data_IF_166797953456
#
_entry.id   IF_166797953456
#
_cell.length_a   1.000
_cell.length_b   1.000
_cell.length_c   1.000
_cell.angle_alpha   90.00
_cell.angle_beta   90.00
_cell.angle_gamma   90.00
#
_symmetry.space_group_name_H-M   'P 1'
#
loop_
_entity.id
_entity.type
_entity.pdbx_description
1 polymer ?
#
# COMPACT_ATOMS: atom_id res chain seq x y z
N UNK A 1 36.27 -61.07 -46.42
CA UNK A 1 37.68 -60.74 -46.29
C UNK A 1 37.62 -60.28 -44.96
N UNK A 2 38.81 -60.53 -44.76
CA UNK A 2 39.59 -61.01 -43.26
C UNK A 2 38.90 -60.87 -42.27
N UNK A 3 38.55 -61.16 -41.48
CA UNK A 3 38.58 -61.29 -39.36
C UNK A 3 39.78 -60.99 -39.24
N UNK A 4 40.84 -60.26 -38.82
CA UNK A 4 41.71 -59.57 -38.73
C UNK A 4 41.25 -59.60 -36.85
N UNK A 5 41.84 -61.02 -36.54
CA UNK A 5 41.63 -61.83 -34.84
C UNK A 5 42.71 -61.02 -34.39
N UNK A 6 42.81 -59.37 -33.43
CA UNK A 6 43.65 -59.11 -32.79
C UNK A 6 44.08 -60.50 -31.74
N UNK A 7 45.26 -61.03 -31.77
CA UNK A 7 45.90 -61.81 -30.49
C UNK A 7 46.86 -60.91 -29.84
N UNK A 8 45.37 -59.98 -28.91
CA UNK A 8 45.51 -59.47 -27.57
C UNK A 8 47.26 -60.07 -27.00
N UNK A 9 48.36 -60.41 -27.20
CA UNK A 9 49.26 -60.92 -26.15
C UNK A 9 49.19 -60.51 -24.71
N UNK A 10 48.76 -60.33 -23.55
CA UNK A 10 48.87 -59.29 -22.38
C UNK A 10 49.66 -60.20 -21.91
N UNK A 11 50.75 -59.99 -21.51
CA UNK A 11 51.81 -60.58 -20.63
C UNK A 11 51.21 -60.70 -18.97
N UNK A 12 50.90 -61.86 -19.03
CA UNK A 12 50.61 -61.86 -17.41
C UNK A 12 51.84 -60.95 -16.83
N UNK A 13 51.38 -60.33 -15.53
CA UNK A 13 52.33 -59.78 -14.50
C UNK A 13 53.06 -60.92 -14.05
N UNK A 14 54.33 -60.18 -13.64
CA UNK A 14 55.16 -60.41 -13.01
C UNK A 14 54.89 -60.77 -11.78
N UNK A 15 55.42 -62.26 -11.37
CA UNK A 15 54.77 -62.79 -9.71
C UNK A 15 55.97 -61.80 -9.22
N UNK A 16 55.38 -61.18 -7.79
CA UNK A 16 55.73 -60.37 -6.80
C UNK A 16 57.43 -61.32 -6.10
N UNK A 17 58.27 -60.38 -6.11
CA UNK A 17 59.53 -61.13 -5.62
C UNK A 17 59.58 -61.73 -4.29
N UNK A 18 59.63 -62.93 -4.35
CA UNK A 18 59.30 -64.06 -2.97
C UNK A 18 58.00 -64.72 -2.75
N UNK A 19 57.24 -64.73 -3.85
CA UNK A 19 55.90 -65.48 -4.57
C UNK A 19 56.80 -67.28 -4.32
N UNK A 20 55.24 -68.24 -3.78
CA UNK A 20 56.13 -69.32 -3.68
C UNK A 20 54.82 -70.28 -4.39
N UNK A 21 54.74 -71.13 -4.98
CA UNK A 21 53.78 -71.95 -5.68
C UNK A 21 53.04 -72.22 -4.67
N UNK A 22 54.04 -73.30 -3.48
CA UNK A 22 53.48 -74.33 -2.42
C UNK A 22 52.45 -73.46 -1.68
N UNK A 23 52.80 -72.45 -1.04
CA UNK A 23 52.74 -71.09 0.18
C UNK A 23 51.31 -69.79 -0.61
N UNK A 24 51.50 -69.44 -1.90
CA UNK A 24 50.46 -68.41 -2.24
C UNK A 24 50.14 -68.84 -3.39
N UNK A 25 50.04 -69.96 -3.89
CA UNK A 25 48.66 -70.31 -4.33
C UNK A 25 47.71 -71.00 -3.93
N UNK A 26 46.68 -70.17 -3.89
CA UNK A 26 45.43 -70.26 -3.75
C UNK A 26 44.13 -70.98 -4.70
N UNK A 27 43.70 -71.62 -4.80
CA UNK A 27 42.76 -72.36 -5.99
C UNK A 27 41.43 -71.88 -5.50
N UNK A 28 41.15 -70.82 -6.17
CA UNK A 28 39.48 -70.05 -5.85
C UNK A 28 38.37 -70.63 -5.98
N UNK A 29 38.64 -71.69 -7.00
CA UNK A 29 37.49 -72.32 -7.33
C UNK A 29 38.02 -73.61 -8.21
N UNK A 30 36.95 -74.80 -8.36
CA UNK A 30 36.93 -75.52 -9.31
C UNK A 30 36.47 -75.38 -10.44
N UNK A 31 36.85 -75.25 -11.69
CA UNK A 31 36.06 -74.66 -13.51
C UNK A 31 34.29 -75.91 -12.97
N UNK A 32 33.00 -75.32 -12.89
CA UNK A 32 31.79 -76.18 -13.46
C UNK A 32 32.23 -77.11 -14.49
N UNK A 33 31.26 -78.13 -14.52
CA UNK A 33 31.36 -79.37 -15.53
C UNK A 33 31.12 -78.67 -16.67
N UNK A 34 31.00 -78.80 -17.37
CA UNK A 34 30.23 -78.10 -19.02
C UNK A 34 28.64 -78.52 -18.75
N UNK A 35 27.83 -77.84 -18.92
CA UNK A 35 26.40 -77.94 -18.84
C UNK A 35 26.09 -77.73 -20.48
N UNK A 36 25.74 -78.50 -20.99
CA UNK A 36 24.75 -78.30 -22.27
C UNK A 36 23.19 -77.87 -22.01
N UNK A 37 23.21 -76.61 -23.23
CA UNK A 37 21.98 -75.92 -22.70
C UNK A 37 21.38 -75.81 -24.05
N UNK A 38 19.89 -76.58 -24.43
CA UNK A 38 19.24 -75.62 -25.56
C UNK A 38 18.80 -74.46 -25.03
N UNK A 39 19.60 -74.03 -27.11
CA UNK A 39 19.38 -72.43 -27.03
C UNK A 39 18.01 -72.03 -28.08
N UNK A 40 17.37 -71.59 -27.63
CA UNK A 40 16.06 -71.06 -28.38
C UNK A 40 16.47 -70.20 -29.01
N UNK A 41 15.92 -70.44 -30.62
CA UNK A 41 16.25 -69.30 -31.58
C UNK A 41 15.12 -68.33 -31.29
N UNK A 42 15.63 -67.46 -30.18
CA UNK A 42 14.79 -66.10 -30.34
C UNK A 42 16.05 -64.99 -30.15
N UNK A 43 15.13 -63.75 -30.37
CA UNK A 43 15.98 -62.24 -30.51
C UNK A 43 16.07 -61.85 -31.85
N UNK A 44 16.75 -60.78 -32.25
CA UNK A 44 16.63 -59.79 -33.07
C UNK A 44 17.32 -60.69 -34.42
N UNK A 45 18.87 -61.36 -34.44
CA UNK A 45 19.17 -61.71 -35.42
C UNK A 45 18.52 -62.76 -35.40
N UNK A 46 18.00 -63.85 -34.99
CA UNK A 46 17.29 -64.96 -35.31
C UNK A 46 15.74 -64.22 -35.89
N UNK A 47 15.53 -63.12 -35.75
CA UNK A 47 13.77 -62.64 -36.37
C UNK A 47 14.59 -62.22 -38.17
N UNK A 48 15.48 -61.60 -37.76
CA UNK A 48 16.03 -60.85 -39.18
C UNK A 48 16.52 -62.28 -40.00
N UNK A 49 17.48 -63.30 -39.55
CA UNK A 49 17.69 -64.16 -40.40
C UNK A 49 16.10 -64.79 -41.05
N UNK A 50 15.04 -65.42 -40.07
CA UNK A 50 14.27 -65.88 -40.22
C UNK A 50 12.73 -65.13 -41.66
N UNK A 51 13.25 -63.56 -41.13
CA UNK A 51 12.30 -62.83 -42.25
C UNK A 51 13.31 -62.54 -44.00
N UNK A 52 14.82 -63.14 -43.31
CA UNK A 52 15.50 -62.60 -45.08
C UNK A 52 15.46 -64.22 -45.48
N UNK A 53 15.49 -65.14 -44.91
CA UNK A 53 14.79 -66.78 -45.23
C UNK A 53 13.39 -66.51 -46.05
N UNK A 54 12.65 -66.43 -45.09
CA UNK A 54 11.30 -66.24 -46.17
C UNK A 54 11.25 -65.43 -47.15
N UNK A 55 11.58 -64.38 -46.98
CA UNK A 55 11.14 -63.01 -48.10
C UNK A 55 12.39 -63.68 -48.99
N UNK A 56 13.28 -64.55 -49.14
CA UNK A 56 14.41 -64.90 -50.19
C UNK A 56 15.30 -63.99 -50.13
N UNK A 57 15.59 -62.99 -49.60
CA UNK A 57 16.19 -61.70 -49.69
C UNK A 57 18.10 -61.76 -49.57
N UNK A 58 18.74 -61.43 -49.69
CA UNK A 58 20.38 -61.50 -48.95
C UNK A 58 20.44 -60.51 -48.15
N UNK A 59 21.33 -60.34 -47.64
CA UNK A 59 21.53 -59.67 -46.02
C UNK A 59 21.75 -57.92 -46.11
N UNK A 60 22.37 -57.69 -47.50
CA UNK A 60 22.23 -56.50 -48.00
C UNK A 60 20.83 -55.94 -48.82
N UNK A 61 19.98 -56.52 -49.36
CA UNK A 61 18.70 -56.31 -49.67
C UNK A 61 17.78 -56.22 -48.18
N UNK A 62 18.01 -57.26 -47.33
CA UNK A 62 16.86 -57.04 -46.10
C UNK A 62 17.32 -55.79 -45.35
N UNK A 63 18.59 -55.45 -45.29
CA UNK A 63 18.94 -54.34 -44.66
C UNK A 63 18.81 -52.99 -45.36
N UNK A 64 18.70 -52.88 -46.48
CA UNK A 64 18.36 -51.96 -47.32
C UNK A 64 16.81 -51.44 -47.19
N UNK A 65 16.05 -52.76 -47.42
CA UNK A 65 14.41 -52.40 -46.92
C UNK A 65 14.09 -52.57 -45.61
N UNK A 66 14.71 -52.97 -44.75
CA UNK A 66 14.69 -52.66 -43.05
C UNK A 66 14.39 -51.23 -43.02
N UNK A 67 15.56 -50.59 -43.84
CA UNK A 67 16.19 -49.06 -43.02
C UNK A 67 15.36 -48.49 -44.21
N UNK A 68 14.70 -48.83 -45.66
CA UNK A 68 13.68 -47.88 -46.10
C UNK A 68 12.25 -47.90 -45.02
N UNK A 69 11.92 -49.48 -44.80
CA UNK A 69 10.73 -49.47 -43.58
C UNK A 69 10.69 -48.84 -42.40
N UNK A 70 12.12 -48.65 -41.58
CA UNK A 70 12.45 -47.93 -40.87
C UNK A 70 11.94 -46.53 -40.49
N UNK A 71 12.61 -46.06 -41.85
CA UNK A 71 12.33 -44.54 -42.43
C UNK A 71 11.47 -43.68 -42.32
N UNK A 72 10.43 -45.17 -43.54
CA UNK A 72 9.09 -44.96 -43.58
C UNK A 72 8.05 -44.70 -42.28
N UNK A 73 8.34 -46.06 -41.68
CA UNK A 73 7.52 -45.82 -40.23
C UNK A 73 7.76 -44.21 -39.42
N UNK A 74 9.03 -44.03 -38.98
CA UNK A 74 9.06 -42.76 -38.71
C UNK A 74 8.83 -41.97 -39.37
N UNK A 75 8.10 -41.53 -40.56
CA UNK A 75 7.44 -40.80 -41.15
C UNK A 75 6.70 -40.67 -40.86
N UNK A 76 5.58 -41.62 -40.72
CA UNK A 76 4.61 -42.20 -40.42
C UNK A 76 3.52 -41.70 -38.76
N UNK A 77 4.85 -42.44 -37.95
CA UNK A 77 4.59 -42.29 -36.22
C UNK A 77 4.75 -40.92 -35.80
N UNK A 78 5.60 -39.84 -36.71
CA UNK A 78 5.38 -38.84 -36.37
C UNK A 78 4.72 -37.60 -37.18
N UNK A 79 3.32 -38.01 -37.26
CA UNK A 79 2.77 -36.96 -38.40
C UNK A 79 1.31 -36.74 -37.52
N UNK A 80 1.15 -37.58 -35.97
CA UNK A 80 0.11 -37.37 -34.54
C UNK A 80 0.55 -35.94 -34.23
N UNK A 81 1.82 -35.41 -34.36
CA UNK A 81 1.36 -33.73 -34.17
C UNK A 81 1.26 -33.44 -35.05
N UNK A 82 0.58 -32.55 -35.40
CA UNK A 82 0.01 -31.67 -36.66
C UNK A 82 1.18 -30.72 -36.89
N UNK A 83 1.68 -31.44 -38.11
CA UNK A 83 2.72 -30.38 -39.23
C UNK A 83 1.88 -29.27 -39.66
N UNK A 84 2.26 -28.23 -39.18
CA UNK A 84 1.67 -26.71 -39.34
C UNK A 84 1.34 -26.91 -41.18
N UNK A 85 1.10 -26.56 -42.00
CA UNK A 85 1.46 -26.47 -43.28
C UNK A 85 2.05 -25.56 -43.96
N UNK A 86 3.06 -26.05 -44.94
CA UNK A 86 4.33 -25.34 -45.35
C UNK A 86 3.26 -23.99 -46.33
N UNK A 87 3.55 -22.85 -45.97
CA UNK A 87 3.19 -21.55 -46.94
C UNK A 87 4.11 -21.86 -47.93
N UNK A 88 3.71 -21.99 -49.51
CA UNK A 88 4.55 -21.75 -50.85
C UNK A 88 5.24 -20.87 -50.79
N UNK A 89 5.40 -19.91 -50.23
CA UNK A 89 5.93 -18.37 -49.89
C UNK A 89 6.80 -18.50 -49.49
N UNK A 90 7.00 -19.57 -47.77
CA UNK A 90 8.07 -19.87 -46.59
C UNK A 90 8.94 -20.63 -47.64
N UNK A 91 8.60 -21.66 -48.70
CA UNK A 91 9.85 -22.36 -49.35
C UNK A 91 10.86 -21.57 -50.41
N UNK A 92 10.41 -20.06 -50.21
CA UNK A 92 10.77 -19.55 -51.27
C UNK A 92 11.89 -18.07 -50.30
N UNK A 93 11.77 -18.79 -49.25
CA UNK A 93 12.67 -17.85 -48.14
C UNK A 93 14.58 -17.89 -48.71
N UNK A 94 14.63 -16.82 -48.82
CA UNK A 94 16.22 -16.81 -49.57
C UNK A 94 17.43 -16.64 -48.19
N UNK A 95 18.20 -17.58 -48.02
CA UNK A 95 19.28 -17.66 -46.58
C UNK A 95 20.01 -16.18 -45.85
N UNK A 96 19.91 -15.60 -47.55
CA UNK A 96 20.48 -13.97 -47.19
C UNK A 96 19.68 -13.06 -46.59
N UNK A 97 18.21 -13.65 -46.32
CA UNK A 97 17.40 -12.78 -45.49
C UNK A 97 16.65 -13.22 -44.42
N UNK A 98 17.70 -14.19 -43.78
CA UNK A 98 17.46 -14.86 -42.62
C UNK A 98 17.35 -14.26 -41.26
N UNK A 99 17.74 -12.93 -40.97
CA UNK A 99 16.98 -11.53 -40.00
C UNK A 99 15.52 -11.47 -40.12
N UNK A 100 15.28 -10.94 -41.12
CA UNK A 100 13.53 -10.85 -41.27
C UNK A 100 12.75 -11.87 -41.27
N UNK A 101 13.31 -12.98 -40.85
CA UNK A 101 12.66 -14.28 -41.06
C UNK A 101 12.19 -15.01 -39.15
N UNK A 102 10.68 -15.50 -39.56
CA UNK A 102 10.61 -15.80 -38.69
C UNK A 102 10.95 -17.60 -38.14
N UNK A 103 11.61 -17.67 -37.20
CA UNK A 103 12.36 -19.26 -37.04
C UNK A 103 11.68 -19.90 -36.41
N UNK A 104 10.82 -19.60 -36.02
CA UNK A 104 9.85 -20.68 -35.52
C UNK A 104 9.17 -21.44 -36.26
N UNK A 105 8.58 -20.34 -37.10
CA UNK A 105 7.53 -20.44 -38.44
C UNK A 105 8.52 -21.99 -39.38
N UNK A 106 9.63 -20.98 -39.77
CA UNK A 106 10.29 -22.12 -40.05
C UNK A 106 10.83 -23.40 -39.96
N UNK A 107 11.11 -23.59 -38.51
CA UNK A 107 10.73 -24.97 -37.93
C UNK A 107 9.47 -25.64 -37.84
N UNK A 108 8.05 -24.74 -38.41
CA UNK A 108 6.79 -25.30 -37.93
C UNK A 108 6.24 -25.40 -36.15
N UNK A 109 6.88 -24.50 -35.37
CA UNK A 109 7.05 -24.10 -33.80
C UNK A 109 6.20 -22.79 -33.89
N UNK A 110 5.34 -22.19 -34.80
CA UNK A 110 4.36 -21.35 -34.85
C UNK A 110 3.72 -20.70 -33.61
N UNK A 111 2.63 -22.10 -32.99
CA UNK A 111 1.89 -22.28 -32.15
C UNK A 111 3.12 -22.26 -30.92
N UNK A 112 4.08 -22.79 -30.85
CA UNK A 112 4.84 -22.68 -28.96
C UNK A 112 5.59 -21.49 -28.99
N UNK A 113 6.42 -20.99 -30.12
CA UNK A 113 7.08 -19.78 -30.20
C UNK A 113 8.07 -19.32 -28.97
N UNK A 114 8.05 -18.91 -28.14
CA UNK A 114 8.99 -18.57 -26.99
C UNK A 114 8.66 -19.61 -25.57
N UNK A 115 7.72 -20.53 -25.71
CA UNK A 115 7.47 -21.53 -25.34
C UNK A 115 7.77 -22.66 -25.51
N UNK A 116 8.35 -22.87 -26.98
CA UNK A 116 8.84 -23.81 -27.22
C UNK A 116 10.33 -25.25 -26.60
N UNK A 117 10.13 -25.74 -25.93
CA UNK A 117 10.99 -26.71 -25.01
C UNK A 117 12.59 -27.03 -26.71
N UNK A 118 13.79 -26.31 -25.81
CA UNK A 118 15.24 -27.50 -26.65
C UNK A 118 14.92 -28.61 -27.04
N UNK A 119 13.94 -29.55 -26.48
CA UNK A 119 13.86 -30.69 -27.37
C UNK A 119 12.55 -30.61 -28.74
N UNK A 120 11.68 -29.78 -28.40
CA UNK A 120 10.98 -29.57 -29.51
C UNK A 120 11.61 -29.03 -30.52
N UNK A 121 12.39 -28.00 -30.22
CA UNK A 121 13.57 -27.55 -31.40
C UNK A 121 14.09 -28.26 -32.01
N UNK A 122 14.80 -29.21 -31.46
CA UNK A 122 15.77 -30.30 -31.88
C UNK A 122 14.75 -31.28 -33.37
N UNK A 123 13.42 -31.94 -32.26
CA UNK A 123 12.64 -32.56 -32.70
C UNK A 123 12.15 -32.04 -34.26
N UNK A 124 11.84 -30.94 -34.20
CA UNK A 124 11.38 -30.13 -35.49
C UNK A 124 12.69 -29.87 -36.36
N UNK A 125 13.62 -29.48 -35.74
CA UNK A 125 14.92 -29.70 -37.07
C UNK A 125 14.91 -30.93 -37.10
N UNK A 126 15.08 -32.03 -37.20
CA UNK A 126 15.57 -33.23 -38.01
C UNK A 126 14.17 -33.48 -38.39
N UNK A 127 13.09 -33.05 -38.29
CA UNK A 127 11.54 -33.32 -39.27
C UNK A 127 11.58 -32.70 -40.74
N UNK A 128 12.18 -31.11 -40.51
CA UNK A 128 12.78 -30.45 -41.64
C UNK A 128 13.67 -30.61 -42.55
N UNK A 129 14.87 -31.34 -42.08
CA UNK A 129 15.87 -31.83 -42.26
C UNK A 129 16.06 -32.85 -43.30
N UNK A 130 14.83 -33.67 -42.56
CA UNK A 130 14.54 -35.53 -43.80
C UNK A 130 13.86 -35.02 -44.55
N UNK A 131 12.64 -33.81 -44.34
CA UNK A 131 11.67 -33.60 -45.33
C UNK A 131 12.68 -32.26 -46.48
N UNK A 132 13.55 -31.54 -46.76
CA UNK A 132 13.90 -30.88 -46.91
C UNK A 132 15.18 -30.81 -47.20
N UNK A 133 16.16 -31.89 -47.26
CA UNK A 133 17.62 -32.26 -47.90
C UNK A 133 17.78 -32.33 -48.58
N UNK A 134 18.72 -31.29 -48.91
CA UNK A 134 19.39 -31.12 -50.38
C UNK A 134 19.53 -32.55 -51.28
N UNK A 135 19.89 -33.98 -51.03
CA UNK A 135 19.76 -34.72 -51.88
C UNK A 135 18.74 -35.43 -52.15
N UNK A 136 17.26 -35.33 -51.52
CA UNK A 136 15.95 -35.86 -51.33
C UNK A 136 15.41 -34.89 -52.28
N UNK A 137 16.18 -34.02 -52.49
CA UNK A 137 15.14 -32.67 -53.71
C UNK A 137 16.36 -32.83 -54.92
N UNK A 138 17.75 -32.86 -54.96
CA UNK A 138 18.30 -33.47 -55.95
C UNK A 138 17.55 -34.66 -56.82
N UNK A 139 17.06 -35.82 -56.19
CA UNK A 139 16.25 -36.61 -56.09
C UNK A 139 14.97 -36.64 -57.02
N UNK A 140 14.50 -35.65 -56.54
CA UNK A 140 13.17 -35.36 -57.17
C UNK A 140 13.69 -34.46 -58.54
N UNK A 141 14.49 -34.27 -59.08
CA UNK A 141 14.80 -32.94 -60.41
C UNK A 141 14.56 -31.64 -59.86
N UNK A 142 15.02 -30.96 -58.46
CA UNK A 142 15.04 -30.14 -57.87
C UNK A 142 16.41 -30.00 -57.36
N UNK A 143 17.26 -28.99 -59.10
CA UNK A 143 18.69 -28.95 -58.32
C UNK A 143 19.52 -27.66 -58.05
N UNK A 144 18.47 -26.61 -58.02
CA UNK A 144 19.25 -24.71 -57.78
C UNK A 144 18.60 -24.36 -56.22
N UNK A 145 17.44 -25.25 -55.24
CA UNK A 145 17.28 -24.35 -54.06
C UNK A 145 17.27 -24.99 -52.87
N UNK A 146 18.62 -24.78 -52.53
CA UNK A 146 19.53 -24.84 -50.82
C UNK A 146 18.81 -23.97 -50.34
N UNK A 147 18.16 -22.79 -50.60
CA UNK A 147 18.06 -21.63 -49.71
C UNK A 147 17.43 -22.17 -48.43
N UNK A 148 15.97 -22.60 -48.96
CA UNK A 148 15.40 -22.76 -47.67
C UNK A 148 15.76 -23.78 -46.77
N UNK A 149 16.63 -25.13 -46.81
CA UNK A 149 17.59 -25.38 -46.29
C UNK A 149 18.54 -24.89 -45.22
N UNK A 150 19.48 -23.68 -45.94
CA UNK A 150 19.99 -23.09 -44.90
C UNK A 150 19.57 -22.27 -44.25
N UNK A 151 18.30 -22.09 -44.35
CA UNK A 151 16.92 -21.38 -43.53
C UNK A 151 17.03 -22.02 -42.38
N UNK A 152 16.89 -23.53 -42.56
CA UNK A 152 15.96 -24.49 -41.49
C UNK A 152 17.25 -24.51 -40.61
N UNK A 153 18.79 -24.46 -41.07
CA UNK A 153 20.14 -24.60 -40.12
C UNK A 153 20.11 -23.39 -39.58
N UNK A 154 20.02 -22.09 -40.13
CA UNK A 154 19.67 -20.94 -39.51
C UNK A 154 18.73 -20.88 -38.49
N UNK A 155 17.89 -21.01 -38.36
CA UNK A 155 16.99 -20.94 -37.75
C UNK A 155 16.99 -21.84 -36.35
N UNK A 156 17.47 -23.12 -36.51
CA UNK A 156 17.95 -23.87 -35.81
C UNK A 156 19.31 -23.44 -34.54
N UNK A 157 20.46 -23.13 -35.51
CA UNK A 157 21.28 -21.95 -34.88
C UNK A 157 20.62 -20.82 -33.86
N UNK A 158 20.10 -19.93 -34.04
CA UNK A 158 19.21 -19.01 -33.54
C UNK A 158 18.45 -19.79 -32.57
N UNK A 159 17.76 -20.00 -32.22
CA UNK A 159 16.71 -20.86 -31.32
C UNK A 159 17.03 -22.01 -30.31
N UNK A 160 18.31 -22.95 -30.57
CA UNK A 160 18.32 -23.84 -30.03
C UNK A 160 20.29 -22.87 -28.85
N UNK A 161 20.63 -22.05 -29.67
CA UNK A 161 21.33 -21.32 -28.12
C UNK A 161 21.00 -19.94 -27.80
N UNK A 162 20.57 -20.46 -25.94
CA UNK A 162 20.06 -19.10 -25.35
C UNK A 162 20.24 -18.21 -25.58
N UNK A 163 21.00 -17.51 -25.91
CA UNK A 163 21.59 -15.95 -25.94
C UNK A 163 21.10 -15.65 -27.45
N UNK A 164 21.39 -16.20 -28.51
CA UNK A 164 20.39 -15.60 -29.69
C UNK A 164 18.71 -15.94 -29.57
N UNK A 165 18.68 -17.01 -29.12
CA UNK A 165 17.02 -17.38 -29.19
C UNK A 165 16.72 -16.18 -28.18
N UNK A 166 17.14 -15.55 -26.75
CA UNK A 166 16.72 -14.70 -25.92
C UNK A 166 16.69 -13.35 -27.05
N UNK A 167 17.83 -13.00 -27.99
CA UNK A 167 18.00 -11.86 -28.74
C UNK A 167 16.52 -11.81 -29.42
N UNK A 168 15.98 -12.70 -30.64
CA UNK A 168 15.27 -13.10 -31.08
C UNK A 168 14.41 -12.34 -30.49
N UNK A 169 13.82 -13.67 -29.99
CA UNK A 169 12.16 -13.79 -28.73
C UNK A 169 12.21 -12.05 -28.10
N UNK A 170 13.41 -11.26 -27.99
CA UNK A 170 13.16 -9.94 -27.95
C UNK A 170 12.62 -8.71 -28.68
N UNK A 171 12.37 -9.46 -30.03
CA UNK A 171 11.93 -8.85 -30.75
C UNK A 171 10.77 -9.81 -31.81
N UNK A 172 10.23 -10.52 -31.48
CA UNK A 172 9.28 -11.45 -31.57
C UNK A 172 7.82 -10.96 -31.99
N UNK A 173 7.56 -9.86 -32.58
CA UNK A 173 6.21 -9.06 -32.88
C UNK A 173 4.95 -9.89 -33.21
N UNK A 174 4.72 -11.01 -33.33
CA UNK A 174 3.60 -11.83 -33.94
C UNK A 174 3.38 -12.52 -32.27
N UNK A 175 4.66 -12.60 -31.16
CA UNK A 175 3.58 -13.05 -30.45
C UNK A 175 3.53 -12.03 -28.87
N UNK A 176 3.80 -10.64 -30.18
CA UNK A 176 3.08 -9.79 -29.23
C UNK A 176 1.94 -9.69 -29.43
N UNK A 177 0.64 -9.45 -28.05
CA UNK A 177 -0.84 -9.19 -28.34
C UNK A 177 -0.59 -7.23 -27.79
N UNK A 178 -1.66 -7.25 -29.26
CA UNK A 178 -1.96 -5.82 -29.61
C UNK A 178 -2.99 -5.16 -28.57
N UNK A 179 -3.01 -4.24 -27.68
CA UNK A 179 -4.25 -3.83 -27.03
C UNK A 179 -5.49 -3.67 -28.03
N UNK A 180 -6.30 -3.65 -26.67
CA UNK A 180 -7.66 -3.67 -27.54
C UNK A 180 -8.31 -2.80 -28.49
N UNK A 181 -9.05 -2.74 -28.99
CA UNK A 181 -9.78 -1.69 -29.95
C UNK A 181 -10.64 -1.62 -28.78
N UNK A 182 -11.63 0.28 -28.71
CA UNK A 182 -12.50 0.31 -28.26
C UNK A 182 -13.65 -0.56 -28.63
N UNK A 183 -14.18 -0.84 -29.78
CA UNK A 183 -15.09 -1.69 -30.67
C UNK A 183 -15.46 -3.04 -29.65
N UNK A 184 -14.08 -4.03 -29.39
CA UNK A 184 -13.63 -4.94 -28.54
C UNK A 184 -14.02 -4.93 -26.73
N UNK A 185 -13.63 -3.44 -26.73
CA UNK A 185 -13.33 -3.34 -25.42
C UNK A 185 -15.34 -3.00 -24.83
N UNK A 186 -15.96 -2.34 -25.75
CA UNK A 186 -17.39 -2.49 -25.99
C UNK A 186 -18.46 -3.87 -25.99
N UNK A 187 -17.57 -4.91 -26.48
CA UNK A 187 -18.24 -6.13 -26.85
C UNK A 187 -17.92 -7.25 -25.96
N UNK A 188 -16.34 -7.20 -25.17
CA UNK A 188 -15.85 -8.11 -24.50
C UNK A 188 -15.50 -7.64 -22.72
N UNK A 189 -14.77 -8.54 -22.23
CA UNK A 189 -14.58 -8.32 -21.02
C UNK A 189 -13.22 -7.81 -21.11
N UNK A 190 -13.50 -6.62 -20.41
CA UNK A 190 -12.49 -5.50 -19.98
C UNK A 190 -11.24 -6.10 -19.46
N UNK A 191 -11.46 -6.82 -18.36
CA UNK A 191 -10.25 -7.32 -17.46
C UNK A 191 -9.83 -8.58 -18.40
N UNK A 192 -10.18 -9.16 -19.27
CA UNK A 192 -9.62 -10.47 -19.89
C UNK A 192 -9.39 -10.31 -21.35
N UNK A 193 -9.58 -8.89 -21.93
CA UNK A 193 -8.85 -8.57 -23.07
C UNK A 193 -6.95 -7.91 -22.77
N UNK A 194 -7.71 -6.55 -21.63
CA UNK A 194 -6.12 -6.07 -20.99
C UNK A 194 -5.29 -7.04 -20.00
N UNK A 195 -5.84 -8.12 -19.85
CA UNK A 195 -5.29 -9.29 -19.02
C UNK A 195 -3.97 -9.86 -19.88
N UNK A 196 -4.36 -10.40 -21.14
CA UNK A 196 -3.85 -11.11 -22.05
C UNK A 196 -2.37 -10.08 -22.53
N UNK A 197 -3.11 -9.09 -22.89
CA UNK A 197 -1.82 -7.64 -23.26
C UNK A 197 -0.54 -7.83 -22.44
N UNK A 198 -1.19 -7.85 -21.03
CA UNK A 198 -0.12 -7.42 -19.88
C UNK A 198 0.72 -8.64 -19.63
N UNK A 199 -0.25 -10.00 -19.84
CA UNK A 199 0.22 -11.34 -19.49
C UNK A 199 1.10 -11.53 -20.84
N UNK A 200 1.13 -11.23 -22.02
CA UNK A 200 2.05 -11.29 -23.28
C UNK A 200 3.29 -10.41 -22.83
N UNK A 201 3.29 -9.28 -22.55
CA UNK A 201 4.24 -8.47 -21.98
C UNK A 201 5.38 -8.50 -20.65
N UNK A 202 4.53 -9.64 -19.74
CA UNK A 202 5.26 -10.15 -18.54
C UNK A 202 5.88 -10.74 -18.63
N UNK A 203 6.72 -11.31 -19.96
CA UNK A 203 7.76 -12.45 -20.28
C UNK A 203 9.13 -11.79 -20.39
N UNK A 204 8.77 -10.54 -20.73
CA UNK A 204 9.48 -9.76 -20.58
C UNK A 204 9.96 -8.47 -19.63
N UNK A 205 9.84 -9.14 -18.36
CA UNK A 205 10.15 -8.46 -16.94
C UNK A 205 11.22 -9.19 -16.60
N UNK A 206 12.21 -8.56 -15.85
CA UNK A 206 13.50 -9.12 -14.85
C UNK A 206 12.60 -9.65 -13.95
N UNK A 207 11.82 -8.87 -13.49
CA UNK A 207 11.25 -9.04 -11.98
C UNK A 207 10.29 -9.83 -11.61
N UNK A 208 10.23 -11.05 -11.13
CA UNK A 208 9.48 -11.96 -10.83
C UNK A 208 8.78 -11.55 -8.88
N UNK A 209 7.25 -12.28 -8.36
CA UNK A 209 6.23 -12.76 -9.44
C UNK A 209 5.85 -11.35 -10.11
N UNK A 210 5.34 -11.50 -11.75
CA UNK A 210 4.36 -10.39 -12.10
C UNK A 210 3.19 -10.29 -11.93
N UNK A 211 2.73 -9.04 -11.30
CA UNK A 211 1.45 -8.76 -10.84
C UNK A 211 0.60 -8.89 -11.76
N UNK A 212 -0.78 -9.78 -11.27
CA UNK A 212 -1.54 -9.80 -12.79
C UNK A 212 -2.75 -8.64 -12.62
N UNK A 213 -3.32 -8.59 -14.12
CA UNK A 213 -4.10 -7.54 -13.89
C UNK A 213 -5.63 -7.78 -13.05
N UNK A 214 -5.91 -8.63 -12.75
CA UNK A 214 -7.00 -8.75 -11.95
C UNK A 214 -8.22 -8.98 -12.77
N UNK A 215 -9.65 -8.72 -12.03
CA UNK A 215 -10.98 -8.73 -12.25
C UNK A 215 -11.53 -7.51 -11.90
N UNK A 216 -12.85 -6.99 -12.15
CA UNK A 216 -13.17 -6.41 -11.63
C UNK A 216 -13.67 -5.73 -10.09
N UNK A 217 -13.46 -7.28 -9.28
CA UNK A 217 -13.71 -7.05 -7.91
C UNK A 217 -11.99 -7.08 -7.09
N UNK A 218 -11.08 -7.29 -7.67
CA UNK A 218 -9.87 -6.17 -7.09
C UNK A 218 -9.46 -5.74 -6.09
N UNK A 219 -8.58 -5.62 -4.99
CA UNK A 219 -8.37 -4.59 -4.18
C UNK A 219 -8.05 -3.80 -4.31
N UNK A 220 -8.24 -2.75 -3.55
CA UNK A 220 -7.52 -1.36 -4.14
C UNK A 220 -5.99 -1.40 -3.88
N UNK A 221 -5.41 -2.15 -2.95
CA UNK A 221 -4.28 -2.89 -2.80
C UNK A 221 -3.39 -3.63 -4.28
N UNK A 222 -4.19 -4.52 -4.45
CA UNK A 222 -3.55 -5.49 -5.81
C UNK A 222 -4.03 -4.07 -7.04
N UNK A 223 -4.72 -3.44 -7.54
CA UNK A 223 -5.02 -2.53 -8.36
C UNK A 223 -3.59 -1.59 -8.07
N UNK A 224 -3.73 -1.40 -6.94
CA UNK A 224 -1.92 0.28 -6.80
C UNK A 224 -0.75 -0.89 -7.14
N UNK A 225 -0.71 -2.15 -6.49
CA UNK A 225 0.59 -2.94 -6.67
C UNK A 225 0.45 -3.21 -8.41
N UNK A 226 -0.42 -3.46 -9.04
CA UNK A 226 0.10 -4.38 -10.41
C UNK A 226 -0.04 -2.61 -10.81
N UNK A 227 -0.25 -1.49 -11.14
CA UNK A 227 0.36 -0.58 -11.64
C UNK A 227 1.12 0.13 -11.30
N UNK A 228 2.04 0.39 -10.42
CA UNK A 228 2.85 1.05 -9.60
C UNK A 228 4.13 -0.32 -10.16
N UNK A 229 3.97 -1.47 -10.36
CA UNK A 229 4.86 -2.21 -10.99
C UNK A 229 4.84 -1.92 -12.83
N UNK A 230 3.55 -1.71 -13.03
CA UNK A 230 4.51 -1.36 -14.56
C UNK A 230 4.72 0.03 -14.80
N UNK A 231 4.75 0.47 -13.94
CA UNK A 231 4.77 2.11 -14.45
C UNK A 231 6.29 2.44 -13.87
N UNK A 232 7.22 0.92 -13.08
CA UNK A 232 8.51 0.77 -12.50
C UNK A 232 8.87 -0.51 -13.41
N UNK A 233 8.49 -0.89 -14.58
CA UNK A 233 8.62 -2.37 -15.60
C UNK A 233 10.47 -2.25 -15.85
N UNK A 234 10.49 -3.24 -15.44
CA UNK A 234 12.45 -3.13 -16.14
C UNK A 234 12.00 -4.77 -17.00
N UNK A 235 12.25 -4.09 -18.35
CA UNK A 235 12.39 -5.22 -19.57
C UNK A 235 13.77 -5.67 -20.12
N UNK A 236 14.04 -6.84 -20.14
CA UNK A 236 15.10 -7.42 -20.31
C UNK A 236 15.51 -7.52 -22.04
N UNK A 237 14.35 -7.12 -22.74
CA UNK A 237 14.25 -6.84 -24.28
C UNK A 237 15.86 -6.29 -24.34
N UNK A 238 16.71 -6.50 -25.42
CA UNK A 238 17.91 -6.06 -25.92
C UNK A 238 17.76 -5.42 -26.81
N UNK A 239 17.22 -5.73 -28.05
CA UNK A 239 16.94 -5.23 -29.21
C UNK A 239 18.09 -5.46 -30.55
N UNK A 240 19.23 -6.31 -29.82
CA UNK A 240 20.13 -6.69 -30.40
C UNK A 240 20.28 -7.29 -31.63
N UNK A 241 19.32 -8.36 -31.53
CA UNK A 241 18.99 -9.05 -33.04
C UNK A 241 18.71 -7.92 -34.02
N UNK A 242 18.30 -6.57 -33.60
CA UNK A 242 18.12 -5.57 -34.63
C UNK A 242 19.22 -5.01 -34.92
N UNK A 243 20.48 -5.28 -34.47
CA UNK A 243 21.94 -4.69 -35.03
C UNK A 243 21.93 -4.82 -36.50
N UNK A 244 22.00 -3.74 -37.22
CA UNK A 244 22.10 -3.87 -38.99
C UNK A 244 23.80 -3.97 -39.05
N UNK A 245 24.69 -3.83 -38.13
CA UNK A 245 25.86 -4.25 -38.29
C UNK A 245 26.91 -4.89 -37.36
N UNK A 246 27.56 -6.03 -38.41
CA UNK A 246 28.09 -7.32 -37.15
C UNK A 246 29.56 -6.89 -37.33
N UNK A 247 30.34 -5.96 -36.07
CA UNK A 247 31.57 -5.95 -36.44
C UNK A 247 32.40 -7.02 -37.10
N UNK A 248 33.25 -6.84 -37.93
CA UNK A 248 33.77 -7.93 -38.82
C UNK A 248 35.15 -8.46 -38.34
N UNK A 249 35.76 -9.15 -37.89
CA UNK A 249 37.06 -9.28 -37.12
C UNK A 249 38.65 -8.84 -37.77
N UNK A 250 38.34 -8.85 -39.51
CA UNK A 250 39.28 -8.61 -40.41
C UNK A 250 39.52 -6.86 -40.09
N UNK A 251 38.31 -5.85 -39.34
CA UNK A 251 38.17 -4.46 -39.52
C UNK A 251 38.73 -3.79 -38.18
N UNK A 252 39.53 -2.85 -38.41
CA UNK A 252 40.41 -2.04 -37.75
C UNK A 252 39.75 -1.45 -36.92
N UNK A 253 40.50 -1.64 -35.21
CA UNK A 253 40.02 -1.82 -33.86
C UNK A 253 39.03 -0.32 -33.47
N UNK A 254 39.13 0.72 -34.52
CA UNK A 254 38.13 1.51 -34.38
C UNK A 254 37.64 1.70 -35.32
N UNK A 255 37.25 0.92 -36.22
CA UNK A 255 35.78 1.21 -36.78
C UNK A 255 34.53 -0.20 -36.43
N UNK A 256 35.15 -1.50 -35.52
CA UNK A 256 34.60 -2.54 -34.94
C UNK A 256 33.72 -1.36 -33.24
N UNK A 257 34.52 -0.66 -32.93
CA UNK A 257 34.35 0.67 -31.77
C UNK A 257 33.52 1.45 -32.40
N UNK A 258 33.42 1.86 -33.55
CA UNK A 258 32.36 2.94 -34.11
C UNK A 258 31.19 2.00 -34.63
N UNK A 259 31.03 0.71 -35.07
CA UNK A 259 29.72 0.04 -35.36
C UNK A 259 29.24 -0.33 -33.55
N UNK A 260 30.51 -0.56 -32.93
CA UNK A 260 29.44 -1.06 -31.78
C UNK A 260 28.64 0.03 -30.77
N UNK A 261 29.35 1.42 -31.09
CA UNK A 261 28.78 2.48 -30.85
C UNK A 261 27.65 2.77 -31.47
N UNK A 262 27.57 2.71 -32.66
CA UNK A 262 26.25 2.78 -33.51
C UNK A 262 24.85 1.94 -32.90
N UNK A 263 25.52 0.74 -33.19
CA UNK A 263 24.14 -0.32 -32.89
C UNK A 263 23.95 -0.24 -30.91
N UNK A 264 24.86 0.21 -30.01
CA UNK A 264 24.59 0.90 -28.83
C UNK A 264 23.33 2.04 -28.78
N UNK A 265 23.90 2.99 -29.96
CA UNK A 265 23.03 4.02 -30.00
C UNK A 265 21.45 3.68 -30.42
N UNK A 266 21.74 2.75 -31.47
CA UNK A 266 19.95 1.95 -32.10
C UNK A 266 19.46 1.26 -30.98
N UNK A 267 19.87 0.70 -30.37
CA UNK A 267 19.63 -0.49 -29.25
C UNK A 267 18.77 0.94 -28.10
N UNK A 268 19.62 1.53 -27.94
CA UNK A 268 19.03 2.64 -26.81
C UNK A 268 17.88 3.19 -27.50
N UNK A 269 17.79 4.19 -28.73
CA UNK A 269 16.97 4.20 -29.37
C UNK A 269 15.60 3.36 -29.06
N UNK A 270 15.44 2.44 -29.79
CA UNK A 270 14.39 1.17 -29.53
C UNK A 270 14.12 0.64 -28.38
N UNK A 271 15.03 0.48 -26.89
CA UNK A 271 14.63 0.83 -25.75
C UNK A 271 13.68 1.87 -25.20
N UNK A 272 14.28 2.90 -25.69
CA UNK A 272 13.09 4.45 -25.34
C UNK A 272 11.58 4.38 -25.96
N UNK A 273 11.34 3.49 -26.83
CA UNK A 273 10.76 3.42 -27.93
C UNK A 273 9.46 2.52 -27.29
N UNK A 274 10.32 1.35 -26.74
CA UNK A 274 9.45 0.04 -26.19
C UNK A 274 8.54 0.69 -24.96
N UNK A 275 10.01 1.51 -24.09
CA UNK A 275 9.35 2.04 -22.84
C UNK A 275 8.46 3.04 -22.98
N UNK A 276 8.20 3.94 -24.13
CA UNK A 276 7.43 4.91 -24.46
C UNK A 276 5.93 4.45 -24.80
N UNK A 277 6.15 3.21 -25.33
CA UNK A 277 5.10 2.33 -25.64
C UNK A 277 3.98 1.85 -25.13
N UNK A 278 5.21 0.98 -24.09
CA UNK A 278 4.55 0.21 -22.66
C UNK A 278 3.53 1.42 -21.85
N UNK A 279 4.78 2.62 -21.20
CA UNK A 279 3.91 3.71 -21.06
C UNK A 279 2.55 3.89 -21.11
N UNK A 280 2.37 4.33 -22.82
CA UNK A 280 1.05 4.73 -23.29
C UNK A 280 -0.22 3.46 -22.98
N UNK A 281 0.20 2.26 -23.26
CA UNK A 281 -0.53 1.20 -23.13
C UNK A 281 -1.07 1.06 -21.88
N UNK A 282 -0.28 1.16 -20.56
CA UNK A 282 -0.44 1.47 -19.62
C UNK A 282 -1.72 2.90 -18.92
N UNK A 283 -1.25 3.82 -19.52
CA UNK A 283 -2.25 4.94 -19.37
C UNK A 283 -3.39 4.78 -20.31
N UNK A 284 -3.55 4.41 -21.30
CA UNK A 284 -4.62 4.22 -22.15
C UNK A 284 -5.63 2.84 -20.83
N UNK A 285 -4.96 1.38 -20.33
CA UNK A 285 -5.44 0.86 -19.48
C UNK A 285 -6.25 1.55 -18.29
N UNK A 286 -5.19 2.43 -17.73
CA UNK A 286 -5.76 2.75 -16.58
C UNK A 286 -7.07 4.04 -16.50
N UNK A 287 -6.84 4.64 -17.95
CA UNK A 287 -7.98 5.70 -18.09
C UNK A 287 -9.28 4.88 -18.30
N UNK A 288 -9.26 3.58 -19.12
CA UNK A 288 -10.41 2.75 -19.60
C UNK A 288 -11.09 1.78 -17.91
N UNK A 289 -9.92 1.78 -17.23
CA UNK A 289 -10.15 1.08 -16.00
C UNK A 289 -11.10 1.36 -15.31
N UNK A 290 -12.50 1.28 -14.54
CA UNK A 290 -13.65 1.34 -13.72
C UNK A 290 -13.07 1.31 -12.28
N UNK A 291 -12.36 0.29 -11.85
CA UNK A 291 -11.39 0.21 -10.46
C UNK A 291 -11.39 1.42 -10.29
N UNK A 292 -9.85 1.95 -10.89
CA UNK A 292 -9.46 3.21 -10.41
C UNK A 292 -10.38 4.51 -10.84
N UNK A 293 -11.44 4.54 -11.26
CA UNK A 293 -12.33 5.72 -11.37
C UNK A 293 -13.58 5.77 -10.19
N UNK A 294 -13.57 4.41 -9.76
CA UNK A 294 -14.28 3.71 -8.28
C UNK A 294 -13.54 4.06 -7.24
N UNK A 295 -12.37 3.83 -7.09
CA UNK A 295 -11.35 4.12 -5.91
C UNK A 295 -11.01 5.82 -5.93
N UNK A 296 -11.59 6.24 -6.59
CA UNK A 296 -11.05 7.65 -7.10
C UNK A 296 -12.34 8.63 -7.06
N UNK A 297 -13.78 8.04 -6.85
CA UNK A 297 -15.04 8.77 -6.63
C UNK A 297 -14.87 8.23 -4.72
N UNK A 298 -14.86 7.04 -4.45
CA UNK A 298 -14.48 6.91 -3.13
C UNK A 298 -13.71 7.52 -2.05
N UNK A 299 -12.49 7.99 -2.85
CA UNK A 299 -11.46 8.79 -1.76
C UNK A 299 -11.86 10.22 -2.02
N UNK A 300 -12.39 10.89 -2.77
CA UNK A 300 -13.22 12.31 -2.92
C UNK A 300 -14.05 12.21 -1.87
N UNK A 301 -15.41 11.32 -1.89
CA UNK A 301 -16.43 11.14 -1.19
C UNK A 301 -15.86 10.71 0.34
N UNK A 302 -15.32 10.57 0.38
CA UNK A 302 -14.55 10.51 1.90
C UNK A 302 -13.89 11.62 2.23
N UNK A 303 -13.58 12.17 1.57
CA UNK A 303 -12.01 13.87 2.08
C UNK A 303 -13.21 14.36 1.70
N UNK A 304 -14.35 14.36 0.81
CA UNK A 304 -15.33 15.21 1.25
C UNK A 304 -16.49 15.30 2.37
N UNK A 305 -16.63 13.89 2.45
CA UNK A 305 -17.35 14.02 4.20
C UNK A 305 -16.84 14.43 5.38
N UNK A 306 -15.37 13.75 5.46
CA UNK A 306 -14.40 14.19 6.12
C UNK A 306 -14.38 15.85 6.64
N UNK A 307 -14.33 16.79 5.34
CA UNK A 307 -14.61 18.29 5.48
C UNK A 307 -15.84 18.43 5.93
N UNK A 308 -16.92 18.17 5.58
CA UNK A 308 -18.09 18.25 5.90
C UNK A 308 -18.23 18.27 7.63
N UNK A 309 -17.93 17.07 7.82
CA UNK A 309 -17.46 16.75 9.44
C UNK A 309 -17.04 17.89 10.02
N UNK A 310 -15.84 17.75 10.00
CA UNK A 310 -14.95 19.29 10.61
C UNK A 310 -15.61 20.23 10.44
N UNK A 311 -16.17 20.60 8.92
CA UNK A 311 -16.85 22.28 8.68
C UNK A 311 -18.36 21.58 10.11
N UNK A 312 -18.80 21.16 10.03
CA UNK A 312 -20.25 20.93 11.01
C UNK A 312 -19.54 20.66 12.61
N UNK A 313 -18.39 20.22 12.71
CA UNK A 313 -17.67 20.12 13.72
C UNK A 313 -17.67 21.51 14.30
N UNK A 314 -16.54 22.45 13.63
CA UNK A 314 -16.27 24.37 13.67
C UNK A 314 -17.86 24.33 14.21
N UNK A 315 -18.64 24.53 13.12
CA UNK A 315 -19.82 25.10 13.25
C UNK A 315 -20.19 25.08 14.63
N UNK A 316 -20.49 23.59 15.32
CA UNK A 316 -20.96 23.61 16.91
C UNK A 316 -20.15 23.84 17.62
N UNK A 317 -19.17 23.84 17.16
CA UNK A 317 -18.11 24.26 18.57
C UNK A 317 -18.12 26.12 18.44
N UNK A 318 -18.35 26.85 17.27
CA UNK A 318 -18.35 28.24 17.36
C UNK A 318 -19.85 28.87 18.05
N UNK A 319 -20.77 27.99 17.40
CA UNK A 319 -21.75 28.02 17.92
C UNK A 319 -22.84 28.05 19.57
N UNK A 320 -21.79 26.77 20.17
CA UNK A 320 -21.46 26.52 21.24
C UNK A 320 -20.53 27.90 22.46
N UNK A 321 -19.85 28.04 21.62
CA UNK A 321 -18.17 29.14 22.17
C UNK A 321 -19.57 30.72 22.06
N UNK A 322 -20.32 30.82 20.86
CA UNK A 322 -21.12 31.76 21.55
C UNK A 322 -22.37 32.31 22.22
N UNK A 323 -23.00 30.50 22.40
CA UNK A 323 -23.79 30.70 23.32
C UNK A 323 -23.49 30.84 24.87
N UNK A 324 -22.01 30.33 25.18
CA UNK A 324 -21.66 30.73 25.99
C UNK A 324 -21.04 31.80 26.72
N UNK A 325 -20.67 32.22 25.67
CA UNK A 325 -20.49 34.30 25.71
C UNK A 325 -21.58 35.07 25.81
N UNK A 326 -22.83 34.59 25.19
CA UNK A 326 -24.40 34.77 25.71
C UNK A 326 -24.51 34.93 27.24
N UNK A 327 -24.60 33.42 27.69
CA UNK A 327 -24.76 32.99 28.50
C UNK A 327 -24.02 33.61 29.91
N UNK A 328 -22.72 33.55 29.54
CA UNK A 328 -21.81 34.43 30.52
C UNK A 328 -21.95 36.12 30.41
N UNK A 329 -22.27 36.96 28.85
CA UNK A 329 -22.24 38.30 29.49
C UNK A 329 -24.10 38.51 30.29
N UNK A 330 -24.76 37.93 29.75
CA UNK A 330 -25.99 37.85 30.23
C UNK A 330 -25.71 37.70 32.17
N UNK A 331 -24.98 36.79 32.53
CA UNK A 331 -25.02 36.64 33.82
C UNK A 331 -24.26 37.39 34.33
N UNK A 332 -23.17 37.84 33.53
CA UNK A 332 -22.88 39.13 34.36
C UNK A 332 -23.55 40.29 34.20
N UNK A 333 -24.91 40.32 33.15
CA UNK A 333 -25.26 41.96 33.22
C UNK A 333 -26.64 41.57 34.67
N UNK A 334 -26.98 40.07 34.44
CA UNK A 334 -27.62 40.29 35.81
C UNK A 334 -27.36 40.48 37.26
N UNK A 335 -25.82 39.40 37.38
CA UNK A 335 -25.05 39.93 38.51
C UNK A 335 -24.74 41.65 38.69
N UNK A 336 -24.62 42.35 37.31
CA UNK A 336 -24.76 43.56 37.52
C UNK A 336 -25.64 44.49 37.93
N UNK A 337 -26.46 43.91 37.38
CA UNK A 337 -28.46 44.94 38.00
C UNK A 337 -28.24 44.48 39.52
N UNK A 338 -28.10 43.04 39.85
CA UNK A 338 -28.48 42.74 41.48
C UNK A 338 -27.75 43.63 41.98
N UNK A 339 -26.30 44.00 41.87
CA UNK A 339 -25.32 44.53 42.71
C UNK A 339 -25.76 45.67 42.63
N UNK A 340 -26.25 46.60 41.70
CA UNK A 340 -26.49 48.06 41.85
C UNK A 340 -28.17 48.20 42.51
N UNK A 341 -28.72 47.30 42.35
CA UNK A 341 -30.20 47.22 43.00
C UNK A 341 -29.62 47.06 45.05
N UNK A 342 -28.79 46.00 45.03
CA UNK A 342 -28.44 46.11 46.56
C UNK A 342 -27.80 47.40 47.16
N UNK A 343 -26.82 47.85 46.00
CA UNK A 343 -26.38 48.91 46.62
C UNK A 343 -26.98 50.34 46.76
N UNK A 344 -28.00 50.54 45.89
CA UNK A 344 -29.54 51.53 46.14
C UNK A 344 -30.28 51.28 47.33
N UNK A 345 -31.07 49.75 47.59
CA UNK A 345 -31.55 49.06 49.09
C UNK A 345 -30.48 49.47 50.16
N UNK A 346 -29.28 49.32 50.13
CA UNK A 346 -28.27 49.65 51.37
C UNK A 346 -28.45 51.22 50.93
N UNK A 347 -28.63 51.96 50.51
CA UNK A 347 -28.50 53.83 50.75
C UNK A 347 -29.35 54.07 51.29
N UNK A 348 -30.62 53.42 50.78
CA UNK A 348 -31.88 54.00 51.16
C UNK A 348 -31.85 53.49 52.78
N UNK A 349 -31.39 52.12 53.01
CA UNK A 349 -31.26 51.32 54.59
C UNK A 349 -30.59 52.39 55.51
N UNK A 350 -29.19 52.82 55.12
CA UNK A 350 -29.09 53.52 55.39
C UNK A 350 -29.17 55.02 56.06
N UNK A 351 -29.83 55.88 55.23
CA UNK A 351 -30.79 57.22 55.80
C UNK A 351 -31.89 56.64 56.09
N UNK A 352 -32.79 56.02 56.24
CA UNK A 352 -33.72 55.88 56.83
C UNK A 352 -32.83 55.45 58.60
N UNK A 353 -31.67 54.81 58.74
CA UNK A 353 -31.31 54.33 59.90
C UNK A 353 -30.97 55.86 60.24
N UNK A 354 -30.53 56.66 59.25
CA UNK A 354 -29.72 58.12 60.60
C UNK A 354 -31.07 59.12 60.49
N UNK A 355 -32.16 58.75 60.11
CA UNK A 355 -33.59 59.34 60.25
C UNK A 355 -34.14 59.31 61.19
N UNK A 356 -33.75 57.65 61.83
CA UNK A 356 -34.83 56.79 62.69
C UNK A 356 -33.93 57.57 64.13
N UNK A 357 -32.48 56.97 64.22
CA UNK A 357 -31.67 57.72 65.24
C UNK A 357 -31.85 59.50 65.41
N UNK A 358 -31.62 60.04 64.50
CA UNK A 358 -31.69 61.61 64.52
C UNK A 358 -33.29 61.88 65.71
N UNK A 359 -33.96 60.85 64.82
CA UNK A 359 -35.51 61.42 65.76
C UNK A 359 -36.26 60.51 67.23
N UNK A 360 -35.11 59.38 67.14
CA UNK A 360 -35.01 58.84 68.57
C UNK A 360 -33.88 60.20 69.62
N UNK A 361 -33.26 60.46 69.23
CA UNK A 361 -32.19 61.61 69.99
C UNK A 361 -32.83 62.76 70.10
N UNK A 362 -33.83 63.24 69.57
CA UNK A 362 -34.70 63.83 69.89
C UNK A 362 -35.60 63.95 70.84
N UNK A 363 -35.94 62.68 70.93
CA UNK A 363 -37.04 62.35 71.79
C UNK A 363 -36.62 62.24 73.09
N UNK A 364 -35.29 61.30 73.70
CA UNK A 364 -34.62 61.60 74.39
C UNK A 364 -34.63 63.04 75.07
N UNK A 365 -33.91 64.36 74.56
CA UNK A 365 -33.61 65.45 74.79
C UNK A 365 -35.48 66.20 75.40
N UNK A 366 -36.67 65.91 74.46
CA UNK A 366 -37.60 66.28 74.88
C UNK A 366 -38.40 65.97 76.24
N UNK A 367 -37.45 64.66 76.62
CA UNK A 367 -38.00 63.82 77.92
C UNK A 367 -38.11 64.70 79.00
N UNK A 368 -36.45 64.98 78.87
CA UNK A 368 -36.06 65.92 80.15
C UNK A 368 -37.06 67.53 79.88
N UNK A 369 -37.21 67.76 79.00
CA UNK A 369 -37.66 69.49 78.92
C UNK A 369 -39.35 68.75 79.43
N UNK A 370 -40.17 67.82 78.89
CA UNK A 370 -41.22 67.95 79.33
C UNK A 370 -41.31 67.48 80.62
N UNK A 371 -40.13 67.26 81.72
CA UNK A 371 -39.94 66.48 82.93
C UNK A 371 -39.53 68.32 83.97
N UNK A 372 -39.89 69.16 82.53
CA UNK A 372 -39.12 70.80 83.65
C UNK A 372 -37.93 70.76 84.10
N UNK A 373 -37.02 69.49 82.95
CA UNK A 373 -35.83 69.58 83.93
C UNK A 373 -35.42 69.38 85.32
N UNK A 374 -36.34 68.68 85.97
CA UNK A 374 -36.57 68.40 87.33
C UNK A 374 -36.50 69.47 88.12
N UNK A 375 -37.35 70.56 87.66
CA UNK A 375 -36.91 71.63 88.19
C UNK A 375 -38.63 71.88 89.26
N UNK A 376 -38.38 72.36 90.59
CA UNK A 376 -39.88 72.34 90.89
C UNK A 376 -40.50 74.01 90.75
N UNK A 377 -40.00 74.52 90.10
CA UNK A 377 -40.02 75.82 89.40
C UNK A 377 -39.54 76.06 88.16
N UNK A 378 -39.45 77.51 87.71
CA UNK A 378 -38.75 77.74 86.69
C UNK A 378 -37.41 77.31 86.56
N UNK A 379 -37.11 76.56 85.40
CA UNK A 379 -35.93 75.75 85.55
C UNK A 379 -34.12 76.87 84.94
N UNK A 380 -33.32 77.19 85.90
CA UNK A 380 -32.26 78.06 85.81
C UNK A 380 -31.42 77.64 84.49
N UNK A 381 -30.83 78.46 83.78
CA UNK A 381 -29.48 78.10 82.42
C UNK A 381 -28.73 77.62 83.27
N UNK A 382 -28.46 77.22 84.51
CA UNK A 382 -27.30 75.83 85.08
C UNK A 382 -27.94 74.91 84.92
N UNK A 383 -29.46 74.76 85.29
CA UNK A 383 -30.01 73.18 85.44
C UNK A 383 -30.45 72.82 84.05
N UNK A 384 -30.61 73.37 82.99
CA UNK A 384 -31.20 73.14 82.07
C UNK A 384 -29.85 72.78 81.74
N UNK A 385 -28.68 73.27 81.68
CA UNK A 385 -27.44 73.41 80.53
C UNK A 385 -26.69 71.28 81.59
N UNK A 386 -26.83 71.54 82.76
CA UNK A 386 -26.46 70.24 83.72
C UNK A 386 -27.27 68.94 83.04
N UNK A 387 -28.56 68.69 83.03
CA UNK A 387 -29.39 67.81 82.72
C UNK A 387 -29.73 67.40 81.30
N UNK A 388 -28.96 68.57 80.30
CA UNK A 388 -28.97 68.13 79.35
C UNK A 388 -27.38 67.42 78.58
N UNK A 389 -26.14 68.07 79.23
CA UNK A 389 -25.13 67.70 79.46
C UNK A 389 -24.95 66.35 79.99
N UNK A 390 -25.72 65.90 81.11
CA UNK A 390 -25.76 64.43 81.45
C UNK A 390 -26.63 64.11 80.74
N UNK A 391 -27.86 64.42 79.54
CA UNK A 391 -28.55 63.57 78.60
C UNK A 391 -27.62 63.21 77.18
N UNK A 392 -26.73 63.94 76.94
CA UNK A 392 -25.62 64.24 75.87
C UNK A 392 -24.45 63.26 76.21
N UNK A 393 -23.94 63.30 77.36
CA UNK A 393 -23.30 62.09 77.97
C UNK A 393 -23.77 60.52 77.82
N UNK A 394 -25.21 59.98 78.23
CA UNK A 394 -25.47 59.07 78.32
C UNK A 394 -25.80 58.84 76.49
N UNK A 395 -26.28 59.61 75.78
CA UNK A 395 -26.38 59.34 74.66
C UNK A 395 -25.03 59.08 73.50
N UNK A 396 -23.67 59.93 74.40
CA UNK A 396 -22.60 59.46 73.74
C UNK A 396 -21.82 57.69 73.79
N UNK A 397 -22.93 57.32 74.91
CA UNK A 397 -22.32 55.87 75.36
C UNK A 397 -23.19 54.78 74.84
N UNK A 398 -24.80 54.86 74.56
CA UNK A 398 -25.67 53.82 73.80
C UNK A 398 -25.48 53.96 72.52
N UNK A 399 -25.33 52.99 71.90
CA UNK A 399 -25.44 52.96 70.19
C UNK A 399 -26.88 53.06 69.61
N UNK A 400 -27.66 52.76 68.52
CA UNK A 400 -28.79 54.03 67.91
C UNK A 400 -29.76 52.38 68.26
N UNK A 401 -29.68 51.25 68.96
CA UNK A 401 -30.56 50.21 68.96
C UNK A 401 -31.11 50.64 70.36
N UNK A 402 -30.17 50.77 71.50
CA UNK A 402 -29.78 51.10 72.52
C UNK A 402 -30.85 52.38 72.90
N UNK A 403 -30.41 53.82 71.87
CA UNK A 403 -31.38 54.59 71.76
C UNK A 403 -32.76 54.78 71.50
N UNK A 404 -33.26 53.84 70.18
CA UNK A 404 -34.54 53.63 70.00
C UNK A 404 -35.14 52.72 71.22
N UNK A 405 -34.74 51.80 71.87
CA UNK A 405 -35.30 51.47 73.10
C UNK A 405 -35.39 52.66 74.04
N UNK A 406 -34.63 53.20 74.40
CA UNK A 406 -34.50 54.47 75.62
C UNK A 406 -35.64 55.45 75.10
N UNK A 407 -35.47 55.65 73.87
CA UNK A 407 -36.62 56.81 73.05
C UNK A 407 -37.83 55.90 73.41
N UNK A 408 -38.05 55.19 72.93
CA UNK A 408 -39.65 54.10 73.06
C UNK A 408 -40.10 54.09 74.38
N UNK A 409 -39.34 53.77 75.62
CA UNK A 409 -39.51 54.27 77.14
C UNK A 409 -39.86 55.50 77.50
N UNK A 410 -39.40 56.38 76.94
CA UNK A 410 -39.39 57.48 77.11
C UNK A 410 -40.92 58.26 76.40
N UNK A 411 -40.59 58.09 75.48
CA UNK A 411 -42.16 58.52 74.31
C UNK A 411 -43.06 58.55 75.03
N UNK A 412 -43.79 59.56 74.91
CA UNK A 412 -45.23 60.36 76.09
C UNK A 412 -45.47 60.41 77.26
N UNK A 413 -44.50 59.48 78.15
CA UNK A 413 -44.03 60.25 79.76
C UNK A 413 -44.29 61.31 79.27
N UNK A 414 -44.82 62.08 80.55
CA UNK A 414 -45.15 63.55 80.89
C UNK A 414 -44.82 63.95 82.14
N UNK A 415 -44.82 63.07 83.15
CA UNK A 415 -44.63 62.79 84.44
C UNK A 415 -43.37 63.17 85.28
N UNK A 416 -42.72 63.91 85.49
CA UNK A 416 -41.64 64.19 85.79
C UNK A 416 -40.79 63.28 86.92
N UNK A 417 -40.97 62.46 87.92
CA UNK A 417 -40.73 61.22 88.30
C UNK A 417 -40.49 59.94 87.59
N UNK A 418 -42.05 59.18 86.65
CA UNK A 418 -41.64 58.55 85.96
C UNK A 418 -40.65 58.48 84.77
N UNK A 419 -40.11 59.50 84.10
CA UNK A 419 -39.17 60.45 83.03
C UNK A 419 -37.66 59.98 84.38
N UNK A 420 -37.92 60.54 85.48
CA UNK A 420 -36.62 60.66 86.05
C UNK A 420 -36.07 59.18 86.41
N UNK A 421 -37.73 58.41 86.52
CA UNK A 421 -36.92 56.94 87.25
C UNK A 421 -36.55 56.04 85.96
N UNK A 422 -36.97 56.13 84.81
CA UNK A 422 -36.48 55.64 83.08
C UNK A 422 -35.04 56.65 82.80
N UNK A 423 -34.43 57.32 83.36
CA UNK A 423 -33.07 57.51 83.09
C UNK A 423 -31.99 57.39 84.54
N UNK A 424 -32.51 56.92 85.65
CA UNK A 424 -31.97 56.35 86.42
C UNK A 424 -31.71 55.05 86.28
N UNK A 425 -32.85 54.36 85.68
CA UNK A 425 -32.85 53.16 85.33
C UNK A 425 -31.84 52.93 84.50
N UNK A 426 -31.91 53.69 83.31
CA UNK A 426 -30.53 53.27 82.46
C UNK A 426 -29.28 53.65 82.39
N UNK A 427 -29.05 55.18 83.06
CA UNK A 427 -27.91 55.63 83.82
C UNK A 427 -27.40 54.24 84.77
N UNK A 428 -28.14 53.41 85.46
CA UNK A 428 -27.86 52.73 85.96
C UNK A 428 -27.58 50.85 85.57
N UNK A 429 -27.90 51.25 84.35
CA UNK A 429 -27.84 49.94 83.30
C UNK A 429 -26.26 49.88 82.87
N UNK A 430 -26.09 51.62 82.23
CA UNK A 430 -24.61 51.77 81.97
C UNK A 430 -23.93 51.61 82.72
N UNK A 431 -23.67 52.28 83.96
CA UNK A 431 -22.68 51.70 85.20
C UNK A 431 -22.69 50.72 85.18
N UNK A 432 -23.57 49.54 85.84
CA UNK A 432 -23.51 48.16 85.40
C UNK A 432 -22.35 47.29 84.61
N UNK A 433 -22.66 47.83 83.58
CA UNK A 433 -22.03 47.99 81.94
C UNK A 433 -20.62 48.27 81.82
N UNK A 434 -20.11 49.22 82.80
CA UNK A 434 -18.94 49.60 82.56
C UNK A 434 -18.77 50.67 81.44
N UNK A 435 -19.82 51.38 80.85
CA UNK A 435 -19.73 52.36 80.05
C UNK A 435 -20.18 53.88 80.86
N UNK A 436 -20.22 53.96 81.73
CA UNK A 436 -20.88 55.08 82.68
C UNK A 436 -19.67 54.83 84.20
N UNK A 437 -19.25 55.90 84.84
CA UNK A 437 -18.78 55.83 86.35
C UNK A 437 -19.76 56.29 87.29
N UNK A 438 -19.67 55.43 88.45
CA UNK A 438 -20.78 56.01 89.40
C UNK A 438 -20.53 57.86 89.56
N UNK A 439 -21.04 58.66 89.44
CA UNK A 439 -21.41 59.97 89.74
C UNK A 439 -20.57 60.95 88.34
N UNK A 440 -20.65 60.17 87.36
CA UNK A 440 -20.08 60.51 85.70
C UNK A 440 -21.74 61.62 85.50
N UNK A 441 -22.91 61.13 85.51
CA UNK A 441 -24.11 61.66 85.56
C UNK A 441 -24.58 61.93 86.87
N UNK A 442 -24.71 63.37 87.19
CA UNK A 442 -25.14 64.24 88.50
C UNK A 442 -26.26 64.51 88.88
N UNK A 443 -27.48 65.03 87.61
CA UNK A 443 -28.78 65.91 87.63
C UNK A 443 -29.61 64.89 86.83
N UNK A 444 -29.31 63.36 86.06
CA UNK A 444 -30.15 62.70 85.63
C UNK A 444 -30.93 61.62 86.52
N UNK A 445 -29.90 61.53 87.73
CA UNK A 445 -30.44 60.37 88.71
C UNK A 445 -31.13 60.68 90.05
#
# INVERSE_FOLDING_TARGET
MASVSQVVTLPLPALPEGWSADKDFKAVGKLSGAVQRSIEPVGPHFLAHARRARHKRTFSEDDRIQAQESAKNVEDVDDGEESEPEDPMMLQLQAKDWKTQDHYKVLGLSKYRWRATEEQIKKAHRKKVLKHHPDKKAASGRTEDDQFFKCIQKATDVLLDPVKRRQFDSVDEEADVEPPTKKQLQKGDYYKLWGKVFKSEARFSKIHPVPTFGDANSSKEHVDEFYNFWYNFDSWRSFEYLDEDVPDDGESRDHKRHVERKNANSRKKKKAEDNARLRKLLDDASAGDERIKRFRQEANAAKNKKKLEKEAAEKKAAEEAQAKKEAEEKAKAEAEAAAKADREAGKKAKEAAKNALKKNKRVLKGSVKDANYFASGDASAAQIDAVLGDVELVQGKIDADEIAALAGKLNGLTVADEIKGVWSAEVKRLVDAGKLKEGDVKTLV
#
